data_IF_062298064338
#
_entry.id   IF_062298064338
#
_cell.length_a   1.000
_cell.length_b   1.000
_cell.length_c   1.000
_cell.angle_alpha   90.00
_cell.angle_beta   90.00
_cell.angle_gamma   90.00
#
_symmetry.space_group_name_H-M   'P 1'
#
loop_
_entity.id
_entity.type
_entity.pdbx_description
1 polymer ?
#
# COMPACT_ATOMS: atom_id res chain seq x y z
N UNK A 1 -9.88 -2.87 11.00
CA UNK A 1 -10.32 -4.00 11.49
C UNK A 1 -10.87 -3.83 13.03
N UNK A 2 -11.82 -3.77 13.20
CA UNK A 2 -13.14 -4.10 14.31
C UNK A 2 -12.06 -4.91 15.73
N UNK A 3 -11.81 -5.98 15.38
CA UNK A 3 -11.12 -7.00 16.33
C UNK A 3 -9.57 -6.03 16.60
N UNK A 4 -9.03 -6.11 15.63
CA UNK A 4 -7.63 -5.84 15.65
C UNK A 4 -7.73 -4.48 16.23
N UNK A 5 -8.43 -3.51 16.28
CA UNK A 5 -8.53 -2.31 16.87
C UNK A 5 -8.54 -2.68 18.50
N UNK A 6 -10.10 -3.47 18.58
CA UNK A 6 -10.25 -3.51 19.93
C UNK A 6 -9.32 -4.65 21.14
N UNK A 7 -8.60 -5.32 19.79
CA UNK A 7 -7.48 -6.07 20.49
C UNK A 7 -6.29 -5.48 20.95
N UNK A 8 -6.22 -4.28 21.96
CA UNK A 8 -5.14 -4.03 22.51
C UNK A 8 -3.85 -2.90 20.94
N UNK A 9 -5.05 -2.19 19.95
CA UNK A 9 -4.21 -1.75 18.64
C UNK A 9 -3.11 -2.70 18.22
N UNK A 10 -3.31 -3.39 17.73
CA UNK A 10 -1.94 -4.70 17.53
C UNK A 10 -0.97 -4.57 16.19
N UNK A 11 -1.85 -3.21 15.51
CA UNK A 11 -1.10 -3.00 14.23
C UNK A 11 -0.22 -1.47 14.25
N UNK A 12 -1.02 -0.87 15.90
CA UNK A 12 0.00 0.81 15.82
C UNK A 12 1.47 0.67 15.83
N UNK A 13 2.15 1.79 14.91
CA UNK A 13 3.70 2.04 14.82
C UNK A 13 3.96 1.08 13.86
N UNK A 14 3.22 0.06 13.10
CA UNK A 14 3.86 -0.85 11.92
C UNK A 14 3.96 -0.09 10.93
N UNK A 15 4.44 -0.84 9.91
CA UNK A 15 4.53 0.05 8.49
C UNK A 15 3.54 -0.73 7.36
N UNK A 16 2.61 -0.15 6.43
CA UNK A 16 2.64 -0.80 5.81
C UNK A 16 1.58 0.29 4.77
N UNK A 17 0.86 -0.49 4.07
CA UNK A 17 -0.14 0.74 3.11
C UNK A 17 -0.64 -0.49 1.82
N UNK A 18 -1.33 0.22 1.18
CA UNK A 18 -2.38 -0.34 -0.24
C UNK A 18 -1.21 -0.03 -1.22
N UNK A 19 -0.92 -1.67 -2.03
CA UNK A 19 -0.95 -0.98 -3.61
C UNK A 19 -1.94 -2.20 -4.01
N UNK A 20 -2.70 -1.69 -5.32
CA UNK A 20 -3.88 -2.02 -6.10
C UNK A 20 -3.34 -2.07 -7.59
N UNK A 21 -4.23 -3.03 -8.01
CA UNK A 21 -3.93 -3.22 -9.61
C UNK A 21 -5.32 -3.23 -10.52
N UNK A 22 -5.47 -2.46 -11.63
CA UNK A 22 -6.48 -2.49 -12.11
C UNK A 22 -6.37 -2.28 -13.87
N UNK A 23 -7.84 -2.35 -14.61
CA UNK A 23 -7.24 -2.19 -15.78
C UNK A 23 -7.33 -1.16 -16.19
N UNK A 24 -8.57 -0.08 -15.53
CA UNK A 24 -9.03 1.07 -16.30
C UNK A 24 -9.77 2.30 -15.14
N UNK A 25 -10.50 1.67 -13.98
CA UNK A 25 -11.39 2.55 -13.30
C UNK A 25 -11.45 1.63 -12.06
N UNK A 26 -11.79 2.47 -11.00
CA UNK A 26 -12.01 1.96 -9.76
C UNK A 26 -10.93 1.90 -8.66
N UNK A 27 -9.70 2.06 -9.10
CA UNK A 27 -7.99 2.48 -8.56
C UNK A 27 -8.19 2.84 -6.78
N UNK A 28 -8.90 4.09 -7.34
CA UNK A 28 -8.77 5.24 -6.14
C UNK A 28 -9.76 4.84 -5.31
N UNK A 29 -10.43 4.34 -5.04
CA UNK A 29 -11.75 4.53 -4.74
C UNK A 29 -10.97 3.05 -3.71
N UNK A 30 -10.72 1.81 -4.49
CA UNK A 30 -10.04 1.04 -3.58
C UNK A 30 -9.04 1.44 -2.75
N UNK A 31 -7.75 1.91 -3.48
CA UNK A 31 -6.86 3.01 -3.05
C UNK A 31 -7.37 3.37 -1.35
N UNK A 32 -7.98 4.56 -1.52
CA UNK A 32 -8.13 4.98 -0.56
C UNK A 32 -9.09 4.34 0.75
N UNK A 33 -10.38 3.57 0.11
CA UNK A 33 -10.52 2.58 0.82
C UNK A 33 -10.07 1.46 1.76
N UNK A 34 -8.45 1.07 1.21
CA UNK A 34 -8.29 0.35 2.04
C UNK A 34 -6.93 1.43 3.03
N UNK A 35 -6.67 2.43 2.32
CA UNK A 35 -5.68 3.03 3.26
C UNK A 35 -6.60 4.01 4.59
N UNK A 36 -7.79 3.79 4.33
CA UNK A 36 -8.73 4.50 5.89
C UNK A 36 -8.11 3.30 6.74
N UNK A 37 -8.33 1.97 6.22
CA UNK A 37 -8.16 0.97 7.50
C UNK A 37 -6.59 0.96 7.49
N UNK A 38 -5.88 1.47 7.23
CA UNK A 38 -4.46 1.67 7.59
C UNK A 38 -4.06 2.80 8.73
N UNK A 39 -4.97 3.70 8.35
CA UNK A 39 -5.15 4.58 9.27
C UNK A 39 -5.45 4.64 10.13
N UNK A 40 -6.50 3.93 10.50
CA UNK A 40 -7.43 3.64 11.70
C UNK A 40 -7.26 2.76 12.04
N UNK A 41 -5.75 1.94 11.92
CA UNK A 41 -4.93 0.94 12.45
C UNK A 41 -3.52 1.35 13.16
N UNK A 42 -3.23 2.79 13.00
CA UNK A 42 -2.42 3.33 13.44
C UNK A 42 -1.06 2.97 12.79
N UNK A 43 -1.15 2.81 11.20
CA UNK A 43 0.11 2.26 10.78
C UNK A 43 0.99 3.60 10.27
N UNK A 44 2.01 3.13 9.79
CA UNK A 44 2.94 4.81 9.36
C UNK A 44 2.72 4.09 7.47
N UNK A 45 2.51 4.51 6.80
CA UNK A 45 1.97 4.63 5.39
C UNK A 45 2.71 5.26 4.53
N UNK A 46 3.65 5.22 4.20
CA UNK A 46 5.04 5.34 3.57
C UNK A 46 4.51 6.11 1.87
N UNK A 47 4.98 6.64 1.46
CA UNK A 47 4.63 7.69 0.14
C UNK A 47 5.35 6.75 -1.00
N UNK A 48 5.15 6.75 -2.24
CA UNK A 48 6.22 6.12 -3.49
C UNK A 48 6.04 7.24 -4.74
N UNK A 49 6.71 7.25 -5.51
CA UNK A 49 7.08 8.10 -7.10
C UNK A 49 5.77 8.40 -7.58
N UNK A 50 4.24 7.31 -7.34
CA UNK A 50 3.03 8.29 -7.31
C UNK A 50 2.11 7.59 -6.73
N UNK A 51 0.63 7.74 -6.79
CA UNK A 51 -0.45 6.68 -6.23
C UNK A 51 0.39 5.31 -6.39
N UNK A 52 -0.03 4.29 -5.49
CA UNK A 52 0.33 2.95 -5.14
C UNK A 52 -1.04 1.90 -5.98
N UNK A 53 -0.60 2.56 -7.49
CA UNK A 53 -1.26 1.82 -8.43
C UNK A 53 -0.74 1.64 -9.29
N UNK A 54 -0.85 0.11 -9.83
CA UNK A 54 -0.60 -0.72 -11.46
C UNK A 54 -1.49 -0.93 -12.45
N UNK A 55 -1.28 -1.17 -13.65
CA UNK A 55 -2.48 -1.02 -14.63
C UNK A 55 -2.15 -2.66 -15.28
N UNK A 56 -3.30 -3.38 -15.44
CA UNK A 56 -3.40 -4.71 -16.33
C UNK A 56 -4.97 -5.04 -16.16
N UNK A 57 -5.21 -5.56 -17.77
CA UNK A 57 -6.79 -6.76 -17.84
C UNK A 57 -6.24 -7.96 -17.21
N UNK A 58 -5.19 -8.55 -18.07
CA UNK A 58 -5.09 -10.06 -17.80
C UNK A 58 -3.63 -10.18 -17.05
N UNK A 59 -3.76 -11.43 -16.60
CA UNK A 59 -2.48 -12.03 -15.54
C UNK A 59 -1.18 -11.61 -16.61
N UNK A 60 -0.30 -10.97 -15.94
CA UNK A 60 1.03 -10.54 -16.51
C UNK A 60 1.08 -9.49 -17.38
N UNK A 61 0.03 -8.64 -17.91
CA UNK A 61 -0.15 -7.38 -18.71
C UNK A 61 0.41 -6.53 -17.34
N UNK A 62 0.61 -6.84 -15.97
CA UNK A 62 1.33 -5.82 -15.55
C UNK A 62 2.71 -5.34 -15.53
N UNK A 63 2.82 -6.83 -16.23
CA UNK A 63 4.86 -6.78 -16.32
C UNK A 63 4.99 -5.48 -17.35
N UNK A 64 3.96 -5.23 -18.29
CA UNK A 64 4.05 -4.05 -19.35
C UNK A 64 4.23 -2.55 -18.69
N UNK A 65 3.44 -2.47 -17.54
CA UNK A 65 2.92 -1.18 -16.71
C UNK A 65 4.63 -0.47 -15.98
N UNK A 66 5.69 0.09 -16.90
CA UNK A 66 6.79 0.83 -15.96
C UNK A 66 6.65 1.45 -15.02
N UNK A 67 5.23 2.59 -14.98
CA UNK A 67 5.16 3.48 -14.09
C UNK A 67 4.59 2.11 -12.53
N UNK A 68 3.87 1.98 -13.21
CA UNK A 68 2.77 1.31 -12.00
C UNK A 68 4.12 0.16 -11.29
N UNK A 69 5.12 -0.88 -12.05
CA UNK A 69 6.03 -1.21 -11.05
C UNK A 69 7.41 -0.37 -10.69
N UNK A 70 7.55 0.59 -11.15
CA UNK A 70 8.51 1.59 -10.37
C UNK A 70 7.98 2.14 -9.07
N UNK A 71 6.66 2.13 -9.45
CA UNK A 71 5.60 2.65 -8.25
C UNK A 71 5.96 1.72 -6.92
N UNK A 72 5.44 0.60 -7.37
CA UNK A 72 5.30 -0.67 -5.85
C UNK A 72 6.76 -0.66 -6.10
N UNK A 73 7.78 -1.06 -6.25
CA UNK A 73 9.51 -1.10 -6.46
C UNK A 73 10.04 0.63 -4.77
N UNK A 74 9.49 1.40 -5.64
CA UNK A 74 9.80 2.88 -5.06
C UNK A 74 8.86 2.39 -3.21
N UNK A 75 7.60 2.03 -3.13
CA UNK A 75 6.86 2.07 -1.91
C UNK A 75 7.86 0.44 -1.61
N UNK A 76 7.73 -0.30 -1.56
CA UNK A 76 8.96 -1.43 -1.26
C UNK A 76 10.29 -0.73 -0.53
N UNK A 77 10.90 0.23 -1.15
CA UNK A 77 11.80 0.37 -0.55
C UNK A 77 11.54 1.33 0.17
N UNK A 78 10.63 2.28 0.16
CA UNK A 78 10.34 3.27 1.34
C UNK A 78 9.92 2.11 2.47
N UNK A 79 8.83 1.45 1.99
CA UNK A 79 8.67 0.74 3.56
C UNK A 79 9.60 0.01 4.01
N UNK A 80 11.02 -0.57 3.31
CA UNK A 80 12.29 -1.32 4.22
C UNK A 80 13.01 -0.34 4.98
N UNK A 81 13.06 0.88 4.30
CA UNK A 81 13.68 2.27 4.58
C UNK A 81 13.28 2.17 6.24
N UNK A 82 11.83 2.73 6.00
CA UNK A 82 11.20 2.70 7.24
C UNK A 82 11.15 1.88 8.73
N UNK A 83 10.98 0.57 8.00
CA UNK A 83 11.12 -0.69 8.77
C UNK A 83 12.57 -0.66 9.41
N UNK A 84 13.66 -0.42 8.95
CA UNK A 84 14.69 -0.42 9.54
C UNK A 84 15.03 0.49 10.13
N UNK A 85 14.72 1.59 9.81
CA UNK A 85 14.28 3.09 10.95
C UNK A 85 14.02 2.77 12.27
N UNK A 86 12.74 2.21 12.35
CA UNK A 86 11.61 2.16 13.45
C UNK A 86 12.45 0.74 14.11
N UNK A 87 13.09 -0.19 13.72
CA UNK A 87 13.36 -1.43 13.99
C UNK A 87 12.35 -2.51 14.63
N UNK A 88 11.29 -1.95 13.52
CA UNK A 88 9.71 -2.73 13.28
C UNK A 88 10.14 -3.85 13.04
#
# INVERSE_FOLDING_TARGET
GYIAYWNGRVFKGKVGGPLVVARRAGQNFTLSQLAYWFYIMGCFVPGSTYWNIAFGHVKGEVEKDEEGLKTAWNFGKNIALLVKKLKA
#
